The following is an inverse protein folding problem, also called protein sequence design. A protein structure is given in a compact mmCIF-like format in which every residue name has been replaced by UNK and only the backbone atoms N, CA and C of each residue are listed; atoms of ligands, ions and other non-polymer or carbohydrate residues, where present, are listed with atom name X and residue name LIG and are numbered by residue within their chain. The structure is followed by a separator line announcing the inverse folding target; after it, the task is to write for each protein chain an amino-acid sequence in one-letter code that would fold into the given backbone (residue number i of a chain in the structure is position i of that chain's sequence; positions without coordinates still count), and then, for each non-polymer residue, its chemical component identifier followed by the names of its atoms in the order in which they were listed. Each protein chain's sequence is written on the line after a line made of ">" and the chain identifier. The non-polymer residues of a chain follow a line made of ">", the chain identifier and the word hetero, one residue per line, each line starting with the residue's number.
data_IF_569935427685
#
_entry.id   IF_569935427685
#
_cell.length_a   1.000
_cell.length_b   1.000
_cell.length_c   1.000
_cell.angle_alpha   90.00
_cell.angle_beta   90.00
_cell.angle_gamma   90.00
#
_symmetry.space_group_name_H-M   'P 1'
#
loop_
_entity.id
_entity.type
_entity.pdbx_description
1 polymer ?
#
# COMPACT_ATOMS: atom_id res chain seq x y z
N UNK A 1 -23.23 32.31 1.89
CA UNK A 1 -22.64 32.60 0.66
C UNK A 1 -21.02 33.57 0.48
N UNK A 2 -20.00 32.97 0.41
CA UNK A 2 -18.77 32.83 0.36
C UNK A 2 -18.61 33.47 -1.72
N UNK A 3 -18.81 34.43 -1.89
CA UNK A 3 -18.19 34.04 -3.65
C UNK A 3 -17.08 33.68 -4.00
N UNK A 4 -16.91 33.05 -4.66
CA UNK A 4 -15.48 32.50 -5.72
C UNK A 4 -14.99 33.45 -6.01
N UNK A 5 -14.26 33.85 -5.34
CA UNK A 5 -12.92 35.02 -5.90
C UNK A 5 -11.74 34.43 -6.62
N UNK A 6 -11.53 34.03 -7.63
CA UNK A 6 -10.81 33.61 -8.38
C UNK A 6 -9.74 34.35 -7.51
N UNK A 7 -8.36 33.62 -6.75
CA UNK A 7 -7.36 33.75 -6.57
C UNK A 7 -6.45 34.04 -7.62
N UNK A 8 -6.08 34.76 -8.34
CA UNK A 8 -5.18 35.32 -8.90
C UNK A 8 -4.00 36.52 -8.77
N UNK A 9 -3.07 35.65 -8.19
CA UNK A 9 -2.08 36.28 -8.10
C UNK A 9 -1.28 37.28 -8.71
N UNK A 10 -1.29 38.18 -9.00
CA UNK A 10 -0.53 39.16 -9.80
C UNK A 10 0.95 39.54 -9.67
N UNK A 11 1.87 39.39 -10.65
CA UNK A 11 2.93 40.01 -10.31
C UNK A 11 3.24 41.43 -11.52
N UNK A 12 4.54 42.22 -11.01
CA UNK A 12 4.61 43.23 -10.91
C UNK A 12 5.62 42.60 -12.47
N UNK A 13 6.71 41.79 -12.39
CA UNK A 13 7.60 42.06 -13.76
C UNK A 13 7.41 40.37 -13.52
N UNK A 14 8.22 39.78 -14.54
CA UNK A 14 8.75 38.55 -14.86
C UNK A 14 9.67 37.77 -14.26
N UNK A 15 10.67 38.11 -13.28
CA UNK A 15 11.61 37.45 -12.59
C UNK A 15 10.79 37.44 -10.98
N UNK A 16 10.14 38.48 -10.61
CA UNK A 16 9.32 37.85 -9.63
C UNK A 16 8.36 36.72 -9.48
N UNK A 17 7.84 36.66 -11.05
CA UNK A 17 7.11 35.40 -10.98
C UNK A 17 7.60 34.24 -10.90
N UNK A 18 9.02 34.37 -11.46
CA UNK A 18 10.30 32.91 -11.28
C UNK A 18 10.66 32.65 -10.15
N UNK A 19 10.26 33.89 -9.36
CA UNK A 19 10.98 33.45 -7.82
C UNK A 19 10.13 33.26 -7.83
N UNK A 20 8.77 33.70 -7.78
CA UNK A 20 7.37 32.86 -6.85
C UNK A 20 7.06 30.95 -7.43
N UNK A 21 7.17 31.10 -8.66
CA UNK A 21 7.30 29.35 -9.30
C UNK A 21 8.50 28.83 -8.54
N UNK A 22 9.85 29.27 -8.35
CA UNK A 22 10.67 28.44 -7.48
C UNK A 22 10.58 28.40 -5.82
N UNK A 23 9.85 29.22 -5.09
CA UNK A 23 9.71 29.45 -3.87
C UNK A 23 8.33 29.20 -3.18
N UNK A 24 7.14 29.17 -3.80
CA UNK A 24 5.80 29.42 -3.21
C UNK A 24 5.28 28.40 -4.04
N UNK A 25 5.22 28.91 -5.54
CA UNK A 25 3.99 27.65 -6.28
C UNK A 25 5.23 27.19 -7.04
N UNK A 26 5.42 25.61 -6.69
CA UNK A 26 6.32 25.14 -6.64
C UNK A 26 5.45 23.73 -7.02
N UNK A 27 4.61 23.34 -6.95
CA UNK A 27 3.32 22.16 -7.16
C UNK A 27 2.82 22.74 -8.46
N UNK A 28 2.91 21.44 -9.49
CA UNK A 28 2.54 22.07 -11.14
C UNK A 28 1.25 21.31 -10.75
N UNK A 29 0.33 21.72 -11.49
CA UNK A 29 -1.24 21.17 -11.14
C UNK A 29 -1.42 19.59 -12.01
N UNK A 30 -0.56 19.01 -13.01
CA UNK A 30 -0.60 18.06 -13.28
C UNK A 30 0.34 16.80 -11.94
N UNK A 31 0.87 17.61 -11.13
CA UNK A 31 1.72 17.46 -10.46
C UNK A 31 0.70 16.77 -8.93
N UNK A 32 0.20 18.02 -9.14
CA UNK A 32 -0.95 17.76 -7.84
C UNK A 32 -1.96 16.76 -8.27
N UNK A 33 -2.51 16.69 -9.41
CA UNK A 33 -3.30 15.55 -10.09
C UNK A 33 -3.22 14.22 -9.85
N UNK A 34 -1.51 14.30 -10.13
CA UNK A 34 -1.00 13.03 -9.34
C UNK A 34 -1.08 12.57 -8.36
N UNK A 35 -0.52 13.35 -7.42
CA UNK A 35 -0.74 12.73 -5.78
C UNK A 35 -1.76 12.55 -5.22
N UNK A 36 -2.82 13.47 -5.55
CA UNK A 36 -4.16 13.18 -5.45
C UNK A 36 -5.05 12.02 -6.39
N UNK A 37 -4.18 11.60 -7.20
CA UNK A 37 -4.48 9.94 -8.50
C UNK A 37 -6.10 10.59 -8.68
N UNK A 38 -6.00 11.47 -9.42
CA UNK A 38 -7.44 12.08 -9.86
C UNK A 38 -6.98 12.41 -10.86
N UNK A 39 -8.59 13.16 -11.75
CA UNK A 39 -8.21 13.99 -13.23
C UNK A 39 -8.36 15.26 -12.97
N UNK A 40 -8.47 16.06 -13.98
CA UNK A 40 -7.79 17.74 -14.14
C UNK A 40 -9.20 18.08 -13.85
N UNK A 41 -10.44 17.72 -14.45
CA UNK A 41 -11.21 17.83 -14.43
C UNK A 41 -12.13 18.03 -12.86
N UNK A 42 -11.83 16.81 -11.82
CA UNK A 42 -12.16 16.52 -10.72
C UNK A 42 -10.93 17.79 -9.92
N UNK A 43 -9.72 17.69 -10.12
CA UNK A 43 -8.86 18.94 -9.46
C UNK A 43 -9.30 20.36 -9.70
N UNK A 44 -9.95 20.74 -10.86
CA UNK A 44 -10.06 21.61 -11.25
C UNK A 44 -11.57 22.23 -9.83
N UNK A 45 -12.90 21.27 -10.05
CA UNK A 45 -13.75 21.38 -8.97
C UNK A 45 -13.59 21.24 -7.56
N UNK A 46 -12.58 20.62 -6.96
CA UNK A 46 -12.84 20.42 -5.64
C UNK A 46 -11.37 21.01 -4.76
N UNK A 47 -10.47 21.36 -5.88
CA UNK A 47 -9.32 21.76 -5.31
C UNK A 47 -8.96 22.64 -5.65
N UNK A 48 -8.79 22.96 -6.94
CA UNK A 48 -8.36 24.15 -7.18
C UNK A 48 -9.51 25.55 -7.17
N UNK A 49 -10.15 25.72 -6.52
CA UNK A 49 -10.98 26.76 -5.85
C UNK A 49 -10.59 27.29 -4.78
N UNK A 50 -10.15 26.23 -3.26
CA UNK A 50 -9.69 26.54 -2.35
C UNK A 50 -7.87 26.47 -1.94
N UNK A 51 -7.53 26.59 -3.04
CA UNK A 51 -5.53 26.38 -2.95
C UNK A 51 -5.48 27.82 -4.06
N UNK A 52 -4.67 28.36 -3.40
CA UNK A 52 -3.75 29.60 -4.41
C UNK A 52 -3.03 29.20 -5.46
N UNK A 53 -2.72 29.65 -6.84
CA UNK A 53 -2.32 29.60 -7.77
C UNK A 53 -1.87 30.39 -8.58
N UNK A 54 -0.78 30.49 -9.55
CA UNK A 54 -0.38 31.59 -10.64
C UNK A 54 -0.68 30.57 -11.82
N UNK A 55 -1.30 31.26 -12.76
CA UNK A 55 -1.54 31.61 -14.02
C UNK A 55 -0.63 31.64 -15.23
N UNK A 56 -0.11 30.52 -16.08
CA UNK A 56 0.60 31.21 -16.65
C UNK A 56 0.07 30.99 -18.38
N UNK A 57 -0.21 32.18 -19.37
CA UNK A 57 -0.19 32.16 -20.45
C UNK A 57 0.38 31.19 -21.52
N UNK A 58 -0.19 30.07 -21.88
CA UNK A 58 0.64 29.23 -23.07
C UNK A 58 0.47 29.57 -24.37
N UNK A 59 0.02 31.04 -24.91
CA UNK A 59 -0.19 31.31 -25.83
C UNK A 59 -1.16 31.25 -26.66
N UNK A 60 -2.11 30.14 -26.71
CA UNK A 60 -3.17 29.79 -27.02
C UNK A 60 -4.45 30.15 -26.59
N UNK A 61 -4.96 31.54 -27.35
CA UNK A 61 -6.14 32.36 -26.83
C UNK A 61 -7.55 31.70 -28.24
N UNK A 62 -8.88 31.37 -28.07
CA UNK A 62 -9.57 31.50 -28.85
C UNK A 62 -10.17 32.81 -28.93
N UNK A 63 -10.96 33.41 -29.94
CA UNK A 63 -11.21 34.31 -30.75
C UNK A 63 -12.59 34.17 -30.06
N UNK A 64 -13.35 35.38 -30.39
CA UNK A 64 -15.12 35.16 -30.09
C UNK A 64 -16.11 34.45 -31.44
N UNK A 65 -15.10 33.89 -32.31
CA UNK A 65 -15.74 33.29 -33.40
C UNK A 65 -14.96 31.94 -32.98
N UNK A 66 -14.53 31.78 -32.41
CA UNK A 66 -13.85 29.92 -31.94
C UNK A 66 -12.20 29.81 -32.25
N UNK A 67 -12.03 30.94 -33.27
CA UNK A 67 -10.65 30.86 -33.80
C UNK A 67 -9.54 30.81 -32.85
N UNK A 68 -8.88 29.68 -32.76
CA UNK A 68 -7.08 30.02 -32.17
C UNK A 68 -6.63 30.90 -32.50
N UNK A 69 -6.21 31.89 -31.79
CA UNK A 69 -5.10 33.06 -31.45
C UNK A 69 -4.04 32.51 -30.71
N UNK A 70 -2.50 32.02 -31.86
CA UNK A 70 -1.15 32.28 -31.20
C UNK A 70 -0.81 33.08 -30.48
N UNK A 71 -0.15 33.45 -29.34
CA UNK A 71 0.81 34.79 -28.91
C UNK A 71 1.37 33.70 -28.16
N UNK A 72 2.43 34.52 -27.76
CA UNK A 72 3.62 34.58 -26.81
C UNK A 72 3.62 33.15 -25.93
N UNK A 73 3.69 32.20 -25.62
CA UNK A 73 4.26 30.75 -24.88
C UNK A 73 5.19 31.43 -23.44
N UNK A 74 4.51 32.23 -22.84
CA UNK A 74 5.02 32.70 -21.14
C UNK A 74 4.84 30.98 -20.41
N UNK A 75 4.15 30.34 -20.50
CA UNK A 75 4.53 29.12 -19.53
C UNK A 75 5.62 28.23 -19.81
N UNK A 76 5.90 28.41 -21.46
CA UNK A 76 7.55 27.60 -21.38
C UNK A 76 8.90 28.40 -21.28
N UNK A 77 8.54 29.49 -21.63
CA UNK A 77 9.58 30.80 -20.80
C UNK A 77 9.79 30.52 -19.36
N UNK A 78 8.61 30.70 -18.54
CA UNK A 78 8.76 29.82 -17.20
C UNK A 78 9.49 28.89 -16.77
N UNK A 79 9.65 27.69 -17.11
CA UNK A 79 9.26 26.26 -17.54
C UNK A 79 10.95 26.37 -17.62
N UNK A 80 11.10 26.66 -19.06
CA UNK A 80 12.54 27.28 -18.67
C UNK A 80 13.65 28.05 -18.23
N UNK A 81 13.40 28.81 -17.00
CA UNK A 81 13.68 29.47 -16.31
C UNK A 81 13.62 29.38 -14.88
N UNK A 82 13.12 28.50 -14.61
CA UNK A 82 12.95 27.45 -13.29
C UNK A 82 13.89 26.04 -13.74
N UNK A 83 13.76 25.52 -14.58
CA UNK A 83 15.04 24.58 -14.78
C UNK A 83 16.13 25.07 -14.87
N UNK A 84 16.43 26.19 -15.58
CA UNK A 84 17.59 26.88 -15.13
C UNK A 84 18.10 27.16 -14.29
N UNK A 85 17.40 28.04 -13.53
CA UNK A 85 17.66 27.73 -11.97
C UNK A 85 18.12 26.92 -10.78
N UNK A 86 16.82 26.03 -10.93
CA UNK A 86 16.94 24.56 -10.24
C UNK A 86 17.07 23.50 -10.64
N UNK A 87 18.19 22.85 -11.64
CA UNK A 87 18.27 22.16 -12.32
C UNK A 87 16.94 20.72 -12.63
N UNK A 88 15.93 21.39 -12.05
CA UNK A 88 15.04 20.39 -12.36
C UNK A 88 14.05 19.64 -13.72
N UNK A 89 14.48 18.48 -13.55
CA UNK A 89 14.42 18.06 -15.06
C UNK A 89 13.22 17.49 -15.82
N UNK A 90 11.94 17.88 -14.69
CA UNK A 90 11.00 17.73 -15.85
C UNK A 90 10.39 19.27 -16.26
N UNK A 91 10.68 19.01 -17.85
CA UNK A 91 10.25 19.71 -18.34
C UNK A 91 8.95 19.81 -19.07
N UNK A 92 7.81 20.49 -18.33
CA UNK A 92 6.38 20.46 -18.31
C UNK A 92 5.71 21.73 -19.53
N UNK A 93 5.12 20.88 -19.83
CA UNK A 93 4.16 22.34 -20.87
C UNK A 93 2.94 22.60 -19.86
N UNK A 94 3.61 22.86 -18.39
CA UNK A 94 2.34 23.01 -17.35
C UNK A 94 1.82 24.58 -17.17
N UNK A 95 0.80 25.05 -17.39
CA UNK A 95 0.48 26.50 -17.09
C UNK A 95 -0.34 26.84 -15.81
N UNK A 96 -0.26 25.74 -14.70
CA UNK A 96 -0.98 26.35 -13.69
C UNK A 96 0.44 26.14 -12.41
N UNK A 97 0.15 26.65 -11.59
CA UNK A 97 1.23 26.31 -10.58
C UNK A 97 0.71 26.81 -9.14
N UNK A 98 0.48 25.79 -8.51
CA UNK A 98 -0.33 25.81 -6.96
C UNK A 98 1.21 26.29 -5.88
N UNK A 99 0.12 26.77 -5.00
CA UNK A 99 1.20 26.92 -3.58
C UNK A 99 0.97 25.20 -2.98
N UNK A 100 2.52 25.14 -3.15
CA UNK A 100 2.57 23.60 -2.16
C UNK A 100 2.21 23.44 -0.67
N UNK A 101 2.58 24.52 -0.18
CA UNK A 101 2.17 24.36 1.35
C UNK A 101 0.32 24.40 1.75
N UNK A 102 0.06 25.81 1.21
CA UNK A 102 -2.03 25.77 0.89
C UNK A 102 -2.06 24.32 0.37
N UNK A 103 -1.54 24.04 -0.70
CA UNK A 103 -2.17 22.60 -1.16
C UNK A 103 -2.07 21.71 -0.02
N UNK A 104 -1.00 21.02 0.71
CA UNK A 104 -1.20 20.03 1.76
C UNK A 104 -1.52 20.10 2.80
N UNK A 105 -2.17 21.87 3.49
CA UNK A 105 -2.81 22.24 4.33
C UNK A 105 -4.01 21.91 3.86
N UNK A 106 -4.42 22.28 2.51
CA UNK A 106 -5.71 22.21 2.19
C UNK A 106 -6.22 20.27 2.44
N UNK A 107 -5.64 19.78 2.08
CA UNK A 107 -5.70 18.27 1.43
C UNK A 107 -6.17 17.72 3.29
N UNK A 108 -5.26 17.92 3.98
CA UNK A 108 -4.96 17.48 5.40
C UNK A 108 -6.07 17.72 5.91
N UNK A 109 -6.79 19.09 5.95
CA UNK A 109 -7.84 19.69 6.37
C UNK A 109 -8.98 19.03 6.20
N UNK A 110 -9.26 18.37 5.03
CA UNK A 110 -9.93 17.47 4.32
C UNK A 110 -10.25 15.98 4.77
N UNK A 111 -9.27 15.73 5.76
CA UNK A 111 -9.63 14.17 6.31
C UNK A 111 -10.56 14.16 7.10
N UNK A 112 -11.46 13.26 7.22
CA UNK A 112 -12.89 13.28 8.24
C UNK A 112 -12.57 11.85 8.75
N UNK A 113 -11.72 10.96 8.21
CA UNK A 113 -11.38 9.48 8.75
C UNK A 113 -10.25 9.18 8.60
N UNK A 114 -9.39 8.71 9.65
CA UNK A 114 -7.71 7.70 9.56
C UNK A 114 -8.29 6.61 10.21
N UNK A 115 -8.45 5.77 9.57
CA UNK A 115 -8.73 4.23 11.01
C UNK A 115 -8.16 3.27 9.68
N UNK A 116 -8.28 2.44 10.78
CA UNK A 116 -7.40 1.12 10.37
C UNK A 116 -8.36 -0.30 10.82
N UNK A 117 -8.51 -1.33 10.62
CA UNK A 117 -9.38 -2.72 10.91
C UNK A 117 -8.52 -4.06 11.32
N UNK A 118 -7.34 -4.19 11.02
CA UNK A 118 -6.53 -5.32 11.15
C UNK A 118 -5.19 -4.92 11.27
N UNK A 119 -4.32 -5.61 11.91
CA UNK A 119 -2.56 -5.70 12.05
C UNK A 119 -2.53 -6.99 11.47
N UNK A 120 -1.27 -6.91 10.18
CA UNK A 120 -0.99 -8.12 10.01
C UNK A 120 0.49 -9.07 10.91
N UNK A 121 0.31 -9.76 11.48
CA UNK A 121 1.16 -10.53 12.49
C UNK A 121 1.37 -11.86 12.00
N UNK A 122 3.14 -11.88 11.83
CA UNK A 122 3.54 -13.61 11.24
C UNK A 122 2.89 -14.13 12.80
N UNK A 123 2.14 -15.25 12.33
CA UNK A 123 1.80 -16.34 13.26
C UNK A 123 2.75 -16.92 14.34
N UNK A 124 4.33 -16.76 13.84
CA UNK A 124 5.43 -16.94 15.08
C UNK A 124 5.90 -15.86 15.99
N UNK A 125 5.02 -14.61 15.53
CA UNK A 125 5.28 -13.38 16.17
C UNK A 125 5.79 -13.79 17.78
N UNK A 126 5.05 -14.36 18.49
CA UNK A 126 4.97 -14.81 19.59
C UNK A 126 6.04 -16.42 20.48
N UNK A 127 6.21 -16.26 19.15
CA UNK A 127 7.14 -17.72 19.86
C UNK A 127 8.86 -17.16 20.44
N UNK A 128 9.46 -17.45 20.94
CA UNK A 128 10.83 -17.62 21.42
C UNK A 128 11.63 -18.62 20.36
N UNK A 129 13.06 -18.29 19.99
CA UNK A 129 13.58 -18.97 19.20
C UNK A 129 13.42 -20.67 19.28
N UNK A 130 13.46 -20.97 20.65
CA UNK A 130 13.37 -22.59 20.92
C UNK A 130 12.18 -22.87 20.56
N UNK A 131 10.71 -22.19 21.14
CA UNK A 131 9.60 -22.71 20.47
C UNK A 131 9.66 -22.92 18.84
N UNK A 132 9.90 -21.84 18.25
CA UNK A 132 9.77 -21.69 17.08
C UNK A 132 10.72 -22.38 16.18
N UNK A 133 11.88 -23.36 16.90
CA UNK A 133 12.61 -24.29 16.16
C UNK A 133 11.54 -25.61 16.79
N UNK A 134 11.25 -25.72 17.51
CA UNK A 134 9.99 -27.21 17.53
C UNK A 134 8.91 -27.19 16.86
N UNK A 135 8.03 -25.89 16.79
CA UNK A 135 7.29 -25.57 15.56
C UNK A 135 7.74 -25.72 14.21
N UNK A 136 8.67 -25.50 13.45
CA UNK A 136 9.19 -25.34 12.41
C UNK A 136 9.14 -27.06 12.08
N UNK A 137 10.19 -27.86 12.99
CA UNK A 137 10.44 -29.43 12.65
C UNK A 137 8.79 -29.88 13.00
N UNK A 138 7.76 -29.61 13.39
CA UNK A 138 6.43 -29.92 13.61
C UNK A 138 5.95 -29.96 12.09
N UNK A 139 5.69 -29.01 11.82
CA UNK A 139 5.27 -28.49 10.69
C UNK A 139 5.84 -29.05 9.25
N UNK A 140 7.67 -29.69 9.60
CA UNK A 140 8.21 -30.38 8.68
C UNK A 140 7.68 -31.55 8.17
N UNK A 141 7.55 -32.24 9.22
CA UNK A 141 6.88 -33.73 9.62
C UNK A 141 5.44 -33.92 8.97
N UNK A 142 4.45 -32.56 9.50
CA UNK A 142 3.21 -33.00 8.83
C UNK A 142 3.22 -32.96 8.00
N UNK A 143 3.71 -31.84 7.09
CA UNK A 143 3.84 -31.74 5.65
C UNK A 143 4.46 -32.84 5.20
N UNK A 144 5.56 -33.48 5.67
CA UNK A 144 6.40 -34.46 5.50
C UNK A 144 5.29 -35.81 4.98
N UNK A 145 4.60 -35.99 6.17
CA UNK A 145 3.36 -37.08 5.70
C UNK A 145 2.07 -36.97 4.96
N UNK A 146 1.58 -35.64 4.75
CA UNK A 146 0.79 -35.32 4.09
C UNK A 146 0.85 -35.47 2.94
N UNK A 147 2.10 -35.03 1.98
CA UNK A 147 2.69 -35.11 0.63
C UNK A 147 3.09 -37.29 0.67
N UNK A 148 3.79 -37.44 1.93
CA UNK A 148 3.86 -38.76 1.16
C UNK A 148 3.17 -39.86 1.18
N UNK A 149 1.88 -39.71 2.00
CA UNK A 149 1.38 -41.12 2.83
C UNK A 149 -0.51 -40.71 2.52
N UNK A 150 -0.15 -39.33 1.72
CA UNK A 150 -2.11 -39.38 1.90
C UNK A 150 -2.80 -39.66 3.03
N UNK A 151 -1.85 -40.24 3.99
CA UNK A 151 -2.68 -40.46 5.53
C UNK A 151 -3.06 -39.54 6.09
N UNK A 152 -2.90 -38.41 6.03
CA UNK A 152 -3.19 -36.75 6.87
C UNK A 152 -4.40 -36.26 5.96
N UNK A 153 -5.61 -36.38 5.88
CA UNK A 153 -6.88 -35.60 4.94
C UNK A 153 -7.17 -34.51 5.97
N UNK A 154 -6.80 -34.35 7.20
CA UNK A 154 -7.83 -33.84 8.08
C UNK A 154 -6.84 -33.27 9.37
N UNK A 155 -5.58 -32.87 8.91
CA UNK A 155 -4.61 -31.97 9.69
C UNK A 155 -4.87 -30.32 9.21
N UNK A 156 -5.48 -29.60 9.99
CA UNK A 156 -5.53 -28.15 10.18
C UNK A 156 -4.29 -27.40 10.09
N UNK A 157 -3.74 -27.68 8.97
CA UNK A 157 -1.98 -26.99 8.94
C UNK A 157 -2.01 -25.79 9.15
N UNK A 158 -2.91 -24.93 8.94
CA UNK A 158 -3.23 -23.06 9.19
C UNK A 158 -3.08 -23.11 11.15
N UNK A 159 -3.83 -24.40 11.68
CA UNK A 159 -4.06 -23.67 12.99
C UNK A 159 -3.06 -24.47 14.22
N UNK A 160 -1.77 -24.98 13.23
CA UNK A 160 -0.44 -25.88 14.58
C UNK A 160 -0.02 -24.90 15.01
N UNK A 161 0.17 -23.96 14.73
CA UNK A 161 0.87 -22.52 15.58
C UNK A 161 0.35 -22.76 16.80
N UNK A 162 -1.02 -22.46 16.77
CA UNK A 162 -1.97 -22.34 18.07
C UNK A 162 -1.24 -22.91 19.49
N UNK A 163 -0.75 -24.59 19.26
CA UNK A 163 -0.41 -25.04 19.97
C UNK A 163 1.19 -24.73 20.77
N UNK A 164 1.77 -24.15 19.89
CA UNK A 164 2.91 -23.60 20.44
C UNK A 164 2.78 -22.34 21.16
N UNK A 165 1.69 -21.76 21.40
CA UNK A 165 1.52 -20.20 21.86
C UNK A 165 1.21 -20.75 23.51
N UNK A 166 1.47 -19.79 24.20
CA UNK A 166 1.03 -19.65 25.59
C UNK A 166 -0.29 -19.82 25.67
N UNK A 167 -0.58 -20.09 26.62
CA UNK A 167 -2.18 -20.29 26.84
C UNK A 167 -3.16 -19.18 26.76
N UNK A 168 -2.53 -17.82 27.42
CA UNK A 168 -3.50 -17.32 27.48
C UNK A 168 -3.42 -15.86 26.07
N UNK A 169 -2.24 -16.23 25.40
CA UNK A 169 -2.21 -15.36 23.96
C UNK A 169 -3.09 -16.27 22.88
N UNK A 170 -3.16 -17.73 23.11
CA UNK A 170 -3.68 -18.80 22.23
C UNK A 170 -5.35 -18.56 22.34
N UNK A 171 -5.83 -18.19 23.53
CA UNK A 171 -6.98 -17.81 23.51
C UNK A 171 -7.72 -16.36 23.13
N UNK A 172 -6.82 -15.66 23.48
CA UNK A 172 -6.98 -14.26 22.89
C UNK A 172 -6.79 -14.18 21.28
N UNK A 173 -6.28 -15.02 20.54
CA UNK A 173 -5.45 -14.74 19.42
C UNK A 173 -7.32 -15.50 18.96
N UNK A 174 -7.68 -17.25 19.19
CA UNK A 174 -8.72 -17.58 18.40
C UNK A 174 -9.88 -16.75 18.69
N UNK A 175 -10.19 -15.56 19.66
CA UNK A 175 -11.23 -14.85 19.38
C UNK A 175 -10.92 -13.56 18.31
N UNK A 176 -10.27 -13.39 17.92
CA UNK A 176 -9.65 -12.04 17.18
C UNK A 176 -8.96 -12.18 15.86
N UNK A 177 -8.50 -13.70 15.09
CA UNK A 177 -8.11 -13.93 14.01
C UNK A 177 -9.41 -13.63 13.21
N UNK A 178 -9.08 -12.53 12.37
CA UNK A 178 -10.04 -12.28 11.34
C UNK A 178 -9.91 -12.69 9.86
N UNK A 179 -10.91 -13.84 9.12
CA UNK A 179 -10.63 -14.02 7.73
C UNK A 179 -10.38 -12.50 6.53
N UNK A 180 -9.38 -12.70 5.98
CA UNK A 180 -9.55 -11.86 4.43
C UNK A 180 -10.93 -11.45 3.91
N UNK A 181 -11.27 -12.60 3.62
CA UNK A 181 -12.80 -12.80 2.87
C UNK A 181 -14.23 -12.36 3.68
N UNK A 182 -13.49 -11.99 5.18
CA UNK A 182 -14.70 -11.47 6.09
C UNK A 182 -14.16 -10.03 6.85
N UNK A 183 -13.54 -9.59 5.99
CA UNK A 183 -12.53 -7.98 6.62
C UNK A 183 -13.96 -7.20 7.04
N UNK A 184 -15.34 -7.29 6.80
CA UNK A 184 -16.83 -6.91 7.19
C UNK A 184 -16.76 -7.32 8.90
N UNK A 185 -16.51 -8.21 9.49
CA UNK A 185 -16.14 -8.39 10.68
C UNK A 185 -15.17 -8.22 11.62
N UNK A 186 -14.27 -7.17 11.09
CA UNK A 186 -13.39 -6.12 12.10
C UNK A 186 -13.85 -4.71 11.80
N UNK A 187 -13.76 -4.06 13.47
CA UNK A 187 -13.98 -2.97 13.25
C UNK A 187 -13.23 -1.61 12.93
N UNK A 188 -13.49 -0.69 12.44
CA UNK A 188 -12.83 0.26 12.10
C UNK A 188 -11.68 1.32 13.51
N UNK A 189 -10.71 1.23 14.04
CA UNK A 189 -10.48 1.82 14.62
C UNK A 189 -9.97 3.17 14.36
N UNK A 190 -10.35 4.33 14.97
CA UNK A 190 -9.10 5.43 14.77
C UNK A 190 -7.97 5.27 15.08
N UNK A 191 -7.01 6.25 13.95
CA UNK A 191 -5.74 6.14 14.26
C UNK A 191 -4.98 7.51 13.76
N UNK A 192 -3.98 8.13 14.27
CA UNK A 192 -3.40 8.95 14.17
C UNK A 192 -3.21 9.11 12.73
N UNK A 193 -3.03 10.60 11.79
CA UNK A 193 -2.78 10.23 10.26
C UNK A 193 -1.30 10.29 10.21
N UNK A 194 -0.59 9.11 9.44
CA UNK A 194 0.73 9.19 9.52
C UNK A 194 1.15 10.09 9.05
N UNK A 195 2.48 10.51 9.01
CA UNK A 195 3.68 10.87 8.19
C UNK A 195 3.72 10.54 7.50
N UNK A 196 3.34 10.61 5.95
CA UNK A 196 3.26 10.40 5.04
C UNK A 196 3.23 11.17 3.62
N UNK A 197 4.08 10.85 3.01
CA UNK A 197 3.54 11.92 1.64
C UNK A 197 2.40 11.57 0.83
N UNK A 198 1.97 12.53 0.34
CA UNK A 198 0.26 11.98 -0.24
C UNK A 198 0.87 11.49 -1.47
N UNK A 199 1.56 11.72 -2.21
CA UNK A 199 2.06 10.65 -3.63
C UNK A 199 1.98 9.20 -2.95
N UNK A 200 2.45 8.96 -2.06
CA UNK A 200 2.40 7.71 -1.26
C UNK A 200 0.96 7.19 -0.99
N UNK A 201 0.04 7.51 -0.83
CA UNK A 201 -1.25 7.28 -0.97
C UNK A 201 -2.07 6.71 -1.93
N UNK A 202 -2.34 5.51 -1.64
CA UNK A 202 -2.77 4.12 -2.90
C UNK A 202 -3.85 4.35 -2.77
N UNK A 203 -4.77 5.10 -4.58
CA UNK A 203 -5.79 4.65 -4.15
C UNK A 203 -6.52 3.39 -5.32
N UNK A 204 -7.32 2.68 -4.88
CA UNK A 204 -8.01 1.82 -5.33
C UNK A 204 -7.64 1.26 -6.31
N UNK A 205 -8.57 2.29 -7.43
CA UNK A 205 -8.10 2.12 -9.28
C UNK A 205 -6.73 2.39 -9.59
N UNK A 206 -6.18 3.12 -9.21
CA UNK A 206 -4.86 2.68 -9.45
C UNK A 206 -4.19 1.12 -8.89
N UNK A 207 -4.03 0.58 -7.77
CA UNK A 207 -3.55 -0.71 -7.69
C UNK A 207 -4.25 -2.06 -8.50
N UNK A 208 -5.47 -1.92 -9.04
CA UNK A 208 -6.62 -2.54 -10.03
C UNK A 208 -5.54 -2.99 -11.69
N UNK A 209 -5.41 -4.11 -12.34
CA UNK A 209 -5.04 -4.48 -12.61
C UNK A 209 -5.93 -5.37 -13.66
N UNK A 210 -5.81 -5.25 -15.06
CA UNK A 210 -6.94 -5.93 -15.86
C UNK A 210 -7.44 -7.13 -15.80
N UNK A 211 -8.86 -6.99 -15.11
CA UNK A 211 -9.95 -8.57 -14.84
C UNK A 211 -9.92 -8.51 -13.34
N UNK A 212 -8.86 -7.66 -12.67
CA UNK A 212 -9.46 -7.45 -10.99
C UNK A 212 -11.18 -6.68 -10.81
N UNK A 213 -11.26 -7.04 -9.75
CA UNK A 213 -12.42 -6.51 -8.74
C UNK A 213 -11.90 -5.75 -7.70
N UNK A 214 -12.34 -4.50 -7.65
CA UNK A 214 -12.29 -4.04 -6.27
C UNK A 214 -11.98 -4.72 -5.06
N UNK A 215 -12.83 -5.68 -4.60
CA UNK A 215 -13.03 -6.17 -3.60
C UNK A 215 -11.87 -7.14 -3.55
N UNK A 216 -11.10 -7.70 -4.24
CA UNK A 216 -9.86 -8.31 -4.55
C UNK A 216 -9.12 -7.19 -3.95
N UNK A 217 -8.85 -5.76 -4.25
CA UNK A 217 -8.07 -5.24 -3.62
C UNK A 217 -7.68 -4.83 -2.29
N UNK A 218 -9.64 -4.66 -2.01
CA UNK A 218 -9.71 -4.28 -0.84
C UNK A 218 -9.07 -5.21 0.80
N UNK A 219 -9.69 -6.89 -0.13
CA UNK A 219 -8.41 -7.40 0.72
C UNK A 219 -7.34 -7.63 0.68
N UNK A 220 -6.52 -7.36 -0.05
CA UNK A 220 -5.29 -7.14 -0.22
C UNK A 220 -4.96 -6.44 0.86
N UNK A 221 -5.27 -4.65 1.08
CA UNK A 221 -5.03 -4.09 1.48
C UNK A 221 -5.50 -4.09 3.61
N UNK A 222 -6.57 -4.89 3.78
CA UNK A 222 -7.21 -5.89 4.76
C UNK A 222 -5.79 -6.49 5.13
N UNK A 223 -5.33 -7.43 4.29
CA UNK A 223 -4.32 -8.67 4.92
C UNK A 223 -3.00 -7.75 5.01
N UNK A 224 -2.96 -6.29 4.25
CA UNK A 224 -1.73 -5.42 4.66
C UNK A 224 -2.02 -4.81 5.80
N UNK A 225 -2.87 -4.49 6.60
CA UNK A 225 -3.27 -3.82 7.63
C UNK A 225 -3.55 -2.82 7.33
N UNK A 226 -3.39 -2.00 5.92
CA UNK A 226 -3.56 -0.99 5.65
C UNK A 226 -4.13 -0.04 6.31
N UNK A 227 -3.93 1.49 6.21
CA UNK A 227 -4.53 2.26 6.78
C UNK A 227 -5.56 2.95 5.95
N UNK A 228 -7.05 2.99 6.21
CA UNK A 228 -7.94 3.59 4.96
C UNK A 228 -8.39 5.41 5.88
N UNK A 229 -7.92 5.94 4.68
CA UNK A 229 -8.09 7.76 4.90
C UNK A 229 -8.98 7.51 3.78
N UNK A 230 -10.42 8.80 4.59
CA UNK A 230 -11.30 9.15 3.92
C UNK A 230 -11.28 10.87 4.06
N UNK A 231 -11.11 11.48 2.79
CA UNK A 231 -11.67 12.44 2.17
C UNK A 231 -12.43 13.08 2.43
N UNK A 232 -13.38 14.39 2.44
CA UNK A 232 -14.44 15.28 2.32
C UNK A 232 -14.15 16.25 1.45
N UNK A 233 -14.38 16.57 0.23
CA UNK A 233 -13.83 18.44 -0.39
C UNK A 233 -15.62 18.84 -0.95
N UNK A 234 -15.54 19.82 -0.57
CA UNK A 234 -16.76 20.71 -0.62
C UNK A 234 -16.60 21.21 -2.20
N UNK A 235 -17.82 21.26 -2.90
CA UNK A 235 -17.76 21.33 -4.70
C UNK A 235 -17.82 23.24 -4.41
N UNK A 236 -17.95 23.56 -5.89
CA UNK A 236 -17.46 25.05 -5.62
C UNK A 236 -18.89 25.86 -4.61
N UNK A 237 -19.97 25.66 -4.21
CA UNK A 237 -21.14 25.90 -3.95
C UNK A 237 -20.60 25.95 -2.09
N UNK A 238 -19.67 25.19 -1.45
CA UNK A 238 -19.32 25.06 -0.37
C UNK A 238 -20.14 23.98 0.45
N UNK A 239 -20.92 23.17 -0.97
CA UNK A 239 -21.41 21.63 -0.49
C UNK A 239 -20.76 20.46 -0.27
N UNK A 240 -20.63 19.65 0.58
CA UNK A 240 -20.27 18.45 1.11
C UNK A 240 -20.83 17.30 0.26
N UNK A 241 -20.11 16.60 -1.00
CA UNK A 241 -20.87 15.24 -1.48
C UNK A 241 -21.36 14.12 -0.44
N UNK A 242 -21.89 13.36 -0.62
CA UNK A 242 -22.21 11.94 0.07
C UNK A 242 -21.07 10.86 -0.35
N UNK A 243 -20.15 10.94 -0.80
CA UNK A 243 -18.95 10.03 -1.22
C UNK A 243 -17.62 10.82 -0.82
N UNK A 244 -16.80 10.60 0.08
CA UNK A 244 -15.42 11.05 -0.22
C UNK A 244 -14.77 10.43 -1.12
N UNK A 245 -13.18 11.09 -1.13
CA UNK A 245 -12.54 10.32 -1.76
C UNK A 245 -11.52 9.58 -0.87
N UNK A 246 -11.29 7.92 -1.11
CA UNK A 246 -10.58 7.20 -0.38
C UNK A 246 -9.30 6.80 -0.24
N UNK A 247 -8.42 6.61 0.48
CA UNK A 247 -7.28 6.28 0.17
C UNK A 247 -6.29 5.12 0.99
N UNK A 248 -5.51 4.94 0.72
CA UNK A 248 -4.65 3.38 1.78
C UNK A 248 -3.25 3.76 1.82
N UNK A 249 -2.80 3.43 3.12
CA UNK A 249 -1.59 3.54 3.49
C UNK A 249 -1.15 2.59 3.76
N UNK A 250 0.25 2.04 3.72
CA UNK A 250 0.99 0.96 4.59
C UNK A 250 1.09 0.96 6.11
N UNK A 251 0.94 0.72 6.86
CA UNK A 251 1.04 0.66 8.32
C UNK A 251 2.85 1.13 8.86
N UNK A 252 2.99 2.52 9.11
CA UNK A 252 4.39 2.45 9.17
C UNK A 252 4.64 2.28 10.58
N UNK A 253 4.27 1.49 11.27
CA UNK A 253 4.62 0.88 12.50
C UNK A 253 3.74 -0.69 12.69
N UNK A 254 3.98 -1.05 11.13
CA UNK A 254 3.81 -3.00 11.40
C UNK A 254 4.40 -3.29 12.97
N UNK A 255 3.81 -4.49 12.86
CA UNK A 255 3.73 -4.96 14.48
C UNK A 255 5.38 -5.95 14.45
N UNK A 256 5.32 -5.61 13.15
CA UNK A 256 6.94 -6.60 12.71
C UNK A 256 7.55 -5.71 11.50
N UNK A 257 8.88 -5.64 11.42
CA UNK A 257 9.39 -5.47 9.94
C UNK A 257 9.47 -6.35 9.39
N UNK A 258 9.17 -6.37 7.68
CA UNK A 258 9.18 -7.17 7.17
C UNK A 258 10.09 -8.60 6.95
N UNK A 259 12.14 -7.61 7.58
CA UNK A 259 12.84 -8.40 6.60
C UNK A 259 13.56 -8.81 7.88
N UNK A 260 13.51 -8.18 9.01
CA UNK A 260 14.10 -9.16 10.50
C UNK A 260 13.45 -9.96 10.82
N UNK A 261 12.16 -10.33 11.23
CA UNK A 261 11.79 -11.81 10.94
C UNK A 261 11.66 -12.45 10.25
N UNK A 262 11.28 -12.26 8.84
CA UNK A 262 11.81 -13.27 8.12
C UNK A 262 12.74 -14.08 7.74
N UNK A 263 14.24 -13.03 8.15
CA UNK A 263 15.43 -13.23 8.21
C UNK A 263 15.61 -15.06 9.20
N UNK A 264 15.13 -14.04 10.70
CA UNK A 264 15.28 -15.19 11.82
C UNK A 264 14.48 -16.39 11.36
N UNK A 265 13.20 -16.68 11.19
CA UNK A 265 12.50 -17.40 10.56
C UNK A 265 13.29 -18.47 9.57
N UNK A 266 13.69 -17.36 8.69
CA UNK A 266 14.15 -18.51 7.03
C UNK A 266 15.90 -18.94 8.01
N UNK A 267 16.34 -18.64 8.32
CA UNK A 267 17.68 -19.55 9.29
C UNK A 267 17.29 -20.11 10.20
N UNK A 268 16.07 -20.59 11.38
CA UNK A 268 15.58 -21.46 11.94
C UNK A 268 15.08 -22.48 11.19
N UNK A 269 14.30 -22.07 10.24
CA UNK A 269 13.79 -23.58 9.29
C UNK A 269 15.22 -24.14 8.48
N UNK A 270 16.01 -23.32 8.36
CA UNK A 270 17.04 -23.82 7.26
C UNK A 270 18.16 -24.93 7.88
N UNK A 271 18.32 -24.51 8.99
CA UNK A 271 18.58 -25.34 10.18
C UNK A 271 18.11 -26.60 10.47
N UNK A 272 16.51 -26.39 10.75
CA UNK A 272 15.92 -27.54 11.02
C UNK A 272 15.92 -28.68 9.59
N UNK A 273 15.98 -28.16 8.50
CA UNK A 273 15.58 -28.48 7.27
C UNK A 273 16.69 -29.46 6.97
N UNK A 274 17.95 -28.90 7.14
CA UNK A 274 19.63 -29.91 7.58
C UNK A 274 19.76 -30.89 8.73
N UNK A 275 19.21 -30.70 9.81
CA UNK A 275 18.72 -32.05 10.78
C UNK A 275 18.15 -32.61 10.48
N UNK A 276 16.80 -32.52 9.88
CA UNK A 276 15.61 -33.64 9.32
C UNK A 276 16.06 -33.82 8.09
N UNK A 277 16.60 -33.21 6.91
CA UNK A 277 17.35 -34.04 5.60
C UNK A 277 18.04 -35.69 5.37
N UNK A 278 18.81 -35.89 6.83
CA UNK A 278 19.33 -37.18 6.62
C UNK A 278 18.02 -38.06 7.25
N UNK A 279 17.46 -37.96 7.89
CA UNK A 279 16.12 -38.87 8.32
C UNK A 279 15.07 -39.05 7.59
N UNK A 280 14.69 -38.28 6.52
CA UNK A 280 14.22 -38.26 5.02
C UNK A 280 14.82 -39.10 4.23
N UNK A 281 15.96 -38.65 4.24
CA UNK A 281 17.18 -39.44 3.18
C UNK A 281 17.16 -41.05 3.35
N UNK A 282 16.76 -41.30 5.25
CA UNK A 282 17.18 -42.75 5.29
C UNK A 282 15.61 -43.50 4.47
N UNK A 283 14.23 -43.39 4.58
CA UNK A 283 13.18 -43.34 4.52
C UNK A 283 13.15 -44.40 3.14
N UNK A 284 12.78 -45.43 3.11
CA UNK A 284 12.53 -46.37 1.74
C UNK A 284 11.75 -46.43 1.35
N UNK A 285 10.32 -45.89 1.78
CA UNK A 285 9.19 -46.39 0.93
C UNK A 285 9.29 -44.54 0.46
N UNK A 286 9.36 -43.29 0.97
CA UNK A 286 10.34 -42.37 -0.17
C UNK A 286 10.64 -42.42 -0.85
N UNK A 287 12.13 -43.53 -0.60
CA UNK A 287 12.71 -43.61 -1.84
C UNK A 287 12.32 -44.90 -3.15
N UNK A 288 11.19 -45.40 -2.63
CA UNK A 288 10.72 -46.25 -3.96
C UNK A 288 9.57 -45.40 -4.41
N UNK A 289 8.72 -44.63 -3.65
CA UNK A 289 8.41 -44.06 -4.69
C UNK A 289 8.79 -43.23 -5.30
N UNK A 290 10.46 -42.25 -4.89
CA UNK A 290 11.19 -41.61 -5.42
C UNK A 290 12.32 -42.19 -6.30
N UNK A 291 11.20 -43.53 -7.02
CA UNK A 291 12.27 -44.38 -8.02
C UNK A 291 11.79 -44.52 -9.36
N UNK A 292 10.56 -43.79 -9.22
CA UNK A 292 9.52 -44.14 -10.62
C UNK A 292 9.48 -42.57 -11.13
N UNK A 293 10.22 -41.72 -10.63
CA UNK A 293 10.10 -39.85 -11.21
C UNK A 293 11.79 -39.19 -11.90
N UNK A 294 12.24 -40.15 -12.24
CA UNK A 294 13.85 -39.89 -13.11
C UNK A 294 14.03 -38.42 -13.49
N UNK A 295 14.85 -37.94 -12.95
CA UNK A 295 15.62 -36.66 -13.45
C UNK A 295 14.23 -35.42 -12.80
N UNK A 296 13.29 -35.94 -12.54
CA UNK A 296 12.05 -35.06 -12.13
C UNK A 296 12.05 -34.95 -10.33
N UNK A 297 12.73 -36.13 -9.50
CA UNK A 297 12.72 -36.42 -8.34
C UNK A 297 13.56 -35.17 -7.48
N UNK A 298 14.69 -34.91 -8.00
CA UNK A 298 15.71 -33.73 -7.28
C UNK A 298 14.82 -32.72 -7.21
N UNK A 299 14.42 -32.46 -8.60
CA UNK A 299 13.63 -30.74 -9.23
C UNK A 299 12.45 -31.17 -8.16
N UNK A 300 11.25 -31.77 -8.01
CA UNK A 300 10.53 -32.55 -6.49
C UNK A 300 10.52 -32.42 -5.84
N UNK A 301 11.54 -32.74 -5.03
CA UNK A 301 12.07 -33.00 -3.60
C UNK A 301 12.43 -30.93 -3.52
N UNK A 302 13.48 -30.66 -4.36
CA UNK A 302 13.74 -28.95 -3.88
C UNK A 302 12.58 -28.25 -4.31
N UNK A 303 11.48 -28.65 -5.36
CA UNK A 303 10.60 -27.95 -5.93
C UNK A 303 9.14 -28.05 -4.53
N UNK A 304 9.06 -29.12 -4.00
CA UNK A 304 7.98 -29.50 -3.35
C UNK A 304 8.71 -29.11 -1.94
N UNK A 305 9.65 -28.98 -1.23
CA UNK A 305 10.29 -28.19 -0.13
C UNK A 305 10.21 -26.51 -0.40
N UNK A 306 10.34 -26.07 -2.06
CA UNK A 306 10.35 -24.62 -2.07
C UNK A 306 9.03 -24.23 -2.43
N UNK A 307 8.06 -25.17 -2.65
CA UNK A 307 6.38 -24.74 -3.01
C UNK A 307 6.07 -25.33 -1.52
N UNK A 308 6.35 -25.93 -0.43
CA UNK A 308 5.92 -26.27 1.10
C UNK A 308 6.89 -24.66 1.39
N UNK A 309 7.78 -24.03 1.42
CA UNK A 309 8.26 -22.89 1.77
C UNK A 309 7.35 -22.02 0.93
N UNK A 310 6.90 -21.70 -0.22
CA UNK A 310 6.58 -20.88 -1.40
C UNK A 310 4.62 -20.98 -0.64
N UNK A 311 4.57 -21.97 -0.17
CA UNK A 311 2.60 -22.03 0.14
C UNK A 311 3.05 -21.82 1.53
N UNK A 312 3.98 -21.56 2.35
CA UNK A 312 4.64 -21.47 3.71
C UNK A 312 4.29 -19.75 3.72
N UNK A 313 5.20 -19.04 2.81
CA UNK A 313 5.62 -18.03 2.66
C UNK A 313 4.25 -17.31 2.54
N UNK A 314 3.42 -18.09 1.66
CA UNK A 314 1.87 -17.16 1.42
C UNK A 314 1.30 -16.81 2.48
N UNK A 315 1.44 -17.77 3.75
CA UNK A 315 0.24 -17.63 4.99
C UNK A 315 1.00 -17.74 6.27
N UNK A 316 2.13 -17.18 6.41
CA UNK A 316 2.92 -17.14 7.29
C UNK A 316 2.31 -15.93 8.35
N UNK A 317 0.97 -14.92 7.91
CA UNK A 317 0.61 -13.81 8.91
C UNK A 317 -1.03 -14.59 9.18
N UNK A 318 -1.17 -13.94 10.36
CA UNK A 318 -2.81 -13.51 10.89
C UNK A 318 -3.06 -12.30 10.85
N UNK A 319 -4.34 -11.95 10.55
CA UNK A 319 -5.28 -11.01 10.09
C UNK A 319 -5.46 -11.12 12.05
N UNK A 320 -5.04 -9.67 12.44
CA UNK A 320 -6.08 -9.52 14.13
C UNK A 320 -6.94 -8.63 13.80
N UNK A 321 -8.13 -8.37 14.24
CA UNK A 321 -9.36 -7.05 14.38
C UNK A 321 -8.35 -6.44 15.31
N UNK A 322 -8.61 -5.57 15.27
CA UNK A 322 -8.49 -4.02 16.27
C UNK A 322 -8.63 -4.04 17.44
N UNK A 323 -9.71 -4.91 17.84
CA UNK A 323 -10.29 -5.20 19.00
C UNK A 323 -9.11 -6.04 20.27
N UNK A 324 -7.98 -5.96 19.92
CA UNK A 324 -6.74 -6.08 20.59
C UNK A 324 -6.00 -5.05 20.65
N UNK A 325 -5.82 -4.48 22.10
CA UNK A 325 -5.05 -2.80 22.64
C UNK A 325 -3.91 -3.48 22.79
N UNK A 326 -2.81 -3.47 21.73
CA UNK A 326 -1.75 -3.32 22.86
C UNK A 326 -0.92 -2.71 24.19
#
# INVERSE_FOLDING_TARGET
>A
MKNYIKQQENFTNFDDLVSAAISTYTLSFKNACKALKCSRSWANKYIRPFVPAIYVTNGKTTDSKGKIINGTNFAAILNKKIHERTGNNEYSSESVYLDEMKFNEYIYSKIVKCQKRSKKISKTYFMDDKVLKSYYRKMFEVVYLYYRKNEIKDVDIDSIFLNYLEEEIRDVLKDNIVLPTKRTDAEFVDVPIPDVNIEDWKAVHDLMDYGDVEETIYRQLFKEGAIRIELMFPDQAGELKSKGKVYYIDDPEPAMKPDERKKLENDVMNSVYEELKASFAQDTLYKEKLKNLDRTKEYILRTNIICIQEKFWLNQNIMLGNNIIY
#
